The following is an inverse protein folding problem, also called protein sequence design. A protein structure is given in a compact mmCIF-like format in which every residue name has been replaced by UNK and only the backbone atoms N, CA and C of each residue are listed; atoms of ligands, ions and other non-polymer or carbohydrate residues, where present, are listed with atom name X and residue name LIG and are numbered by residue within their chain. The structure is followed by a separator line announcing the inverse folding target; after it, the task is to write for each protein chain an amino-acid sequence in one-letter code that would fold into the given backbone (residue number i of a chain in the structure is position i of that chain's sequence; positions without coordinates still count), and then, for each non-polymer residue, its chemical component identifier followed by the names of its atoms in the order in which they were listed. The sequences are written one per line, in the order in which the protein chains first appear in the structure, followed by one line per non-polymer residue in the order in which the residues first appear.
data_IF_475710284718
#
_entry.id   IF_475710284718
#
_cell.length_a   1.000
_cell.length_b   1.000
_cell.length_c   1.000
_cell.angle_alpha   90.00
_cell.angle_beta   90.00
_cell.angle_gamma   90.00
#
_symmetry.space_group_name_H-M   'P 1'
#
loop_
_entity.id
_entity.type
_entity.pdbx_description
1 polymer ?
#
# COMPACT_ATOMS: atom_id res chain seq x y z
N UNK A 1 32.06 -22.65 12.60
CA UNK A 1 31.91 -21.42 11.44
C UNK A 1 30.59 -21.92 10.14
N UNK A 2 30.98 -23.02 9.15
CA UNK A 2 30.26 -23.52 8.34
C UNK A 2 28.23 -23.67 8.81
N UNK A 3 27.90 -23.65 10.11
CA UNK A 3 26.64 -23.37 10.09
C UNK A 3 26.12 -22.15 10.56
N UNK A 4 26.84 -21.24 11.06
CA UNK A 4 26.60 -19.84 10.99
C UNK A 4 26.64 -19.02 9.76
N UNK A 5 27.53 -19.63 8.73
CA UNK A 5 27.53 -19.44 7.58
C UNK A 5 26.15 -19.43 6.70
N UNK A 6 25.95 -20.49 6.58
CA UNK A 6 24.56 -21.56 6.20
C UNK A 6 23.44 -20.97 6.63
N UNK A 7 23.36 -20.12 7.65
CA UNK A 7 22.24 -19.83 8.30
C UNK A 7 21.81 -18.54 8.37
N UNK A 8 23.17 -18.04 7.70
CA UNK A 8 23.08 -16.17 7.35
C UNK A 8 22.81 -16.13 5.75
N UNK A 9 22.76 -17.27 4.82
CA UNK A 9 22.87 -17.29 3.55
C UNK A 9 21.35 -17.04 3.72
N UNK A 10 20.65 -18.21 4.30
CA UNK A 10 19.20 -18.86 4.30
C UNK A 10 18.53 -17.61 4.99
N UNK A 11 18.74 -16.73 6.09
CA UNK A 11 17.95 -15.63 6.45
C UNK A 11 17.93 -14.65 5.11
N UNK A 12 19.14 -14.50 4.55
CA UNK A 12 19.03 -13.33 3.23
C UNK A 12 18.87 -13.86 2.06
N UNK A 13 18.48 -15.32 1.91
CA UNK A 13 17.65 -15.72 1.07
C UNK A 13 16.13 -15.30 1.33
N UNK A 14 15.34 -15.84 2.58
CA UNK A 14 14.21 -15.65 2.87
C UNK A 14 13.87 -13.89 3.26
N UNK A 15 14.27 -13.55 2.81
CA UNK A 15 14.83 -11.66 3.30
C UNK A 15 14.48 -11.33 1.70
N UNK A 16 15.35 -11.61 0.92
CA UNK A 16 15.36 -11.57 -0.80
C UNK A 16 13.79 -11.91 -1.46
N UNK A 17 13.27 -13.20 -1.00
CA UNK A 17 11.80 -14.16 -1.41
C UNK A 17 11.00 -12.94 -0.95
N UNK A 18 10.71 -12.52 0.29
CA UNK A 18 10.10 -11.82 0.78
C UNK A 18 10.25 -9.91 0.26
N UNK A 19 11.03 -9.62 -0.12
CA UNK A 19 11.36 -8.46 -0.69
C UNK A 19 10.81 -8.53 -2.32
N UNK A 20 10.91 -9.82 -3.41
CA UNK A 20 10.43 -10.14 -4.24
C UNK A 20 8.61 -10.16 -3.99
N UNK A 21 8.16 -10.48 -2.99
CA UNK A 21 6.73 -11.00 -2.68
C UNK A 21 6.19 -9.42 -2.56
N UNK A 22 6.29 -8.67 -1.73
CA UNK A 22 6.07 -7.14 -1.86
C UNK A 22 5.72 -6.65 -2.74
N UNK A 23 6.84 -6.47 -3.92
CA UNK A 23 6.93 -5.95 -4.62
C UNK A 23 6.11 -6.01 -5.93
N UNK A 24 6.01 -7.79 -5.91
CA UNK A 24 5.01 -8.03 -6.75
C UNK A 24 3.63 -7.69 -6.31
N UNK A 25 3.07 -8.24 -5.02
CA UNK A 25 2.02 -8.11 -4.95
C UNK A 25 1.42 -6.19 -5.06
N UNK A 26 2.95 -4.99 -4.28
CA UNK A 26 2.36 -3.91 -4.69
C UNK A 26 2.17 -3.83 -6.36
N UNK A 27 2.61 -4.12 -7.16
CA UNK A 27 2.74 -3.93 -9.01
C UNK A 27 1.68 -4.41 -9.26
N UNK A 28 1.05 -6.06 -8.83
CA UNK A 28 -0.22 -6.07 -9.25
C UNK A 28 -1.39 -5.96 -9.25
N UNK A 29 -1.62 -4.86 -7.89
CA UNK A 29 -2.86 -4.53 -7.22
C UNK A 29 -3.65 -3.48 -8.14
N UNK A 30 -2.84 -2.60 -8.42
CA UNK A 30 -3.58 -1.37 -9.78
C UNK A 30 -3.86 -2.22 -11.26
N UNK A 31 -3.20 -2.99 -11.46
CA UNK A 31 -3.50 -3.74 -12.62
C UNK A 31 -5.01 -4.74 -12.21
N UNK A 32 -4.98 -5.42 -10.93
CA UNK A 32 -6.58 -6.28 -10.73
C UNK A 32 -7.46 -5.82 -10.71
N UNK A 33 -7.05 -4.48 -10.07
CA UNK A 33 -8.64 -3.49 -10.00
C UNK A 33 -9.00 -2.92 -11.64
N UNK A 34 -8.16 -2.47 -11.82
CA UNK A 34 -8.55 -2.20 -13.89
C UNK A 34 -9.51 -3.52 -14.47
N UNK A 35 -8.77 -4.30 -14.16
CA UNK A 35 -9.41 -5.88 -14.49
C UNK A 35 -11.22 -5.77 -13.77
N UNK A 36 -10.48 -6.35 -12.33
CA UNK A 36 -12.08 -6.23 -11.95
C UNK A 36 -13.25 -5.08 -12.49
N UNK A 37 -12.68 -3.90 -12.59
CA UNK A 37 -13.64 -2.70 -13.10
C UNK A 37 -13.70 -2.68 -14.48
N UNK A 38 -13.32 -3.47 -15.54
CA UNK A 38 -13.23 -3.92 -17.06
C UNK A 38 -14.93 -4.01 -17.48
N UNK A 39 -15.44 -2.84 -17.97
CA UNK A 39 -16.48 -3.07 -18.86
C UNK A 39 -17.46 -2.30 -17.69
N UNK A 40 -17.52 -2.33 -16.57
CA UNK A 40 -18.63 -1.25 -15.74
C UNK A 40 -18.25 -0.23 -16.05
N UNK A 41 -19.51 0.78 -15.99
CA UNK A 41 -20.46 2.27 -16.02
C UNK A 41 -19.59 2.77 -14.55
N UNK A 42 -19.98 4.11 -14.85
CA UNK A 42 -19.94 4.95 -13.27
C UNK A 42 -20.85 4.89 -12.09
N UNK A 43 -22.38 4.51 -12.58
CA UNK A 43 -23.23 4.17 -12.11
C UNK A 43 -23.15 3.01 -11.09
N UNK A 44 -22.68 1.60 -11.78
CA UNK A 44 -21.81 0.56 -11.10
C UNK A 44 -20.93 0.43 -10.03
N UNK A 45 -19.79 1.31 -10.53
CA UNK A 45 -19.14 1.56 -9.53
C UNK A 45 -18.82 2.37 -8.31
N UNK A 46 -19.50 3.40 -8.27
CA UNK A 46 -20.39 4.17 -7.27
C UNK A 46 -21.39 3.66 -6.44
N UNK A 47 -22.06 2.65 -6.96
CA UNK A 47 -23.16 2.06 -5.95
C UNK A 47 -23.10 1.41 -5.02
N UNK A 48 -23.52 1.55 -3.87
CA UNK A 48 -23.08 0.33 -2.26
C UNK A 48 -23.87 -0.73 -2.26
N UNK A 49 -23.31 -1.67 -2.10
CA UNK A 49 -24.16 -2.92 -1.99
C UNK A 49 -24.90 -2.34 -0.89
N UNK A 50 -24.69 -1.67 0.23
CA UNK A 50 -25.67 -1.51 1.56
C UNK A 50 -25.37 -0.40 2.15
N UNK A 51 -26.29 -0.16 3.00
CA UNK A 51 -26.19 0.88 3.34
C UNK A 51 -25.27 1.50 4.43
N UNK A 52 -24.26 0.80 5.07
CA UNK A 52 -23.00 1.18 5.19
C UNK A 52 -21.38 0.60 4.81
N UNK A 53 -22.07 0.15 3.73
CA UNK A 53 -21.03 -0.71 2.78
C UNK A 53 -20.22 0.18 1.77
N UNK A 54 -19.16 0.21 1.20
CA UNK A 54 -17.83 1.13 0.45
C UNK A 54 -18.92 0.38 -0.80
N UNK A 55 -18.93 1.64 -1.89
CA UNK A 55 -18.81 0.88 -3.23
C UNK A 55 -17.28 1.06 -4.38
N UNK A 56 -17.47 1.01 -4.93
CA UNK A 56 -15.95 0.53 -5.59
C UNK A 56 -15.37 2.13 -5.51
N UNK A 57 -15.38 2.92 -5.84
CA UNK A 57 -14.94 4.61 -6.13
C UNK A 57 -14.69 4.46 -4.79
N UNK A 58 -15.25 4.11 -3.62
CA UNK A 58 -14.72 4.70 -2.10
C UNK A 58 -13.52 4.12 -1.72
N UNK A 59 -13.72 2.51 -2.28
CA UNK A 59 -12.38 1.74 -1.80
C UNK A 59 -11.22 2.06 -2.79
N UNK A 60 -11.13 2.03 -3.78
CA UNK A 60 -10.18 2.77 -4.54
C UNK A 60 -9.62 4.34 -4.28
N UNK A 61 -10.49 4.77 -3.67
CA UNK A 61 -10.31 6.51 -2.83
C UNK A 61 -9.20 6.18 -1.84
N UNK A 62 -9.89 5.03 -0.92
CA UNK A 62 -9.36 5.09 0.13
C UNK A 62 -8.00 4.66 -0.20
N UNK A 63 -7.76 3.70 -1.34
CA UNK A 63 -6.32 2.84 -1.27
C UNK A 63 -5.45 4.35 -1.60
N UNK A 64 -5.82 5.04 -2.51
CA UNK A 64 -4.89 6.02 -3.39
C UNK A 64 -4.73 7.03 -2.02
N UNK A 65 -5.74 7.20 -0.57
CA UNK A 65 -5.30 8.05 0.03
C UNK A 65 -4.63 7.30 1.31
N UNK A 66 -4.53 5.94 1.13
CA UNK A 66 -3.24 5.37 2.05
C UNK A 66 -1.70 4.79 0.95
N UNK A 67 -1.96 5.02 -0.12
CA UNK A 67 -1.02 5.06 -0.91
C UNK A 67 -0.13 6.32 -0.63
N UNK A 68 -0.94 7.82 -0.94
CA UNK A 68 -0.21 8.60 -0.63
C UNK A 68 0.13 8.76 0.65
N UNK A 69 -0.33 8.68 1.91
CA UNK A 69 0.12 8.78 3.49
C UNK A 69 1.36 7.53 4.31
N UNK A 70 1.14 6.81 3.46
CA UNK A 70 1.95 5.53 3.76
C UNK A 70 3.34 5.57 2.54
N UNK A 71 3.11 6.10 1.45
CA UNK A 71 4.03 6.59 0.57
C UNK A 71 5.02 7.34 1.38
N UNK A 72 4.84 8.30 1.66
CA UNK A 72 5.27 9.54 2.29
C UNK A 72 6.00 8.98 3.69
N UNK A 73 5.63 8.12 4.61
CA UNK A 73 6.60 7.31 5.46
C UNK A 73 7.72 6.97 4.84
N UNK A 74 6.95 6.03 3.79
CA UNK A 74 8.53 5.08 3.27
C UNK A 74 9.53 6.02 2.36
N UNK A 75 9.26 6.92 1.87
CA UNK A 75 10.16 8.02 1.19
C UNK A 75 10.76 8.89 2.56
N UNK A 76 10.46 9.54 3.60
CA UNK A 76 10.87 9.62 5.29
C UNK A 76 12.00 8.51 5.37
N UNK A 77 11.89 7.29 5.38
CA UNK A 77 12.27 6.20 5.87
C UNK A 77 14.02 6.00 4.98
N UNK A 78 13.80 6.30 4.00
CA UNK A 78 14.98 5.89 2.90
C UNK A 78 15.47 7.34 2.92
N UNK A 79 15.10 8.68 3.22
CA UNK A 79 15.41 9.55 3.02
C UNK A 79 16.32 10.38 4.13
N UNK A 80 15.93 10.13 5.44
CA UNK A 80 15.97 10.01 6.73
C UNK A 80 16.75 9.71 7.22
N UNK A 81 17.65 9.85 8.20
CA UNK A 81 18.38 8.79 9.34
C UNK A 81 17.45 8.58 10.54
N UNK A 82 16.80 7.40 10.85
CA UNK A 82 15.45 6.93 12.07
C UNK A 82 14.66 8.07 12.32
N UNK A 83 14.15 8.58 11.06
CA UNK A 83 12.88 9.73 11.34
C UNK A 83 11.80 9.31 12.35
N UNK A 84 11.40 10.30 13.10
CA UNK A 84 10.19 10.27 13.94
C UNK A 84 9.08 11.05 13.25
N UNK A 85 7.83 9.76 13.08
CA UNK A 85 7.03 10.14 11.98
C UNK A 85 5.58 10.22 12.51
N UNK A 86 4.98 11.00 13.16
CA UNK A 86 3.89 11.07 13.28
C UNK A 86 2.72 10.70 12.15
N UNK A 87 1.99 9.40 12.67
CA UNK A 87 0.96 8.85 11.95
C UNK A 87 -0.24 9.54 11.70
N UNK A 88 -0.44 9.48 10.82
CA UNK A 88 -1.67 9.77 9.41
C UNK A 88 -2.58 9.05 9.82
N UNK A 89 -3.98 9.34 9.50
CA UNK A 89 -4.81 8.36 9.56
C UNK A 89 -5.43 8.55 7.87
N UNK A 90 -5.25 7.25 7.14
CA UNK A 90 -5.84 7.41 5.92
C UNK A 90 -7.23 8.00 5.71
N UNK A 91 -8.06 7.73 6.60
CA UNK A 91 -9.29 7.77 6.54
C UNK A 91 -9.89 9.07 7.17
N UNK A 92 -8.57 9.80 7.98
CA UNK A 92 -8.52 11.04 8.00
C UNK A 92 -8.20 11.96 7.27
N UNK A 93 -7.81 11.62 6.42
CA UNK A 93 -6.58 12.61 5.58
C UNK A 93 -7.48 12.45 3.81
N UNK A 94 -8.41 11.28 3.77
CA UNK A 94 -9.32 11.18 2.42
C UNK A 94 -10.30 12.16 2.89
N UNK A 95 -10.61 12.90 3.87
CA UNK A 95 -11.89 13.87 4.04
C UNK A 95 -11.57 15.03 4.53
N UNK A 96 -10.36 14.89 4.01
CA UNK A 96 -9.47 16.57 3.37
C UNK A 96 -9.20 17.04 1.92
N UNK A 97 -9.71 15.83 1.21
CA UNK A 97 -9.53 15.56 -0.04
C UNK A 97 -10.48 15.61 -1.02
N UNK A 98 -10.49 16.10 -1.65
CA UNK A 98 -12.21 15.63 -3.18
C UNK A 98 -11.98 14.09 -3.72
N UNK A 99 -11.04 13.06 -3.41
CA UNK A 99 -10.78 11.71 -3.50
C UNK A 99 -12.75 10.54 -3.68
N UNK A 100 -13.40 10.96 -2.90
CA UNK A 100 -14.48 10.69 -3.42
C UNK A 100 -15.70 10.82 -4.19
N UNK A 101 -15.33 12.15 -5.13
CA UNK A 101 -16.25 13.01 -5.69
C UNK A 101 -15.18 13.08 -7.21
N UNK A 102 -14.06 12.42 -7.14
CA UNK A 102 -13.98 12.20 -8.04
C UNK A 102 -14.13 10.92 -9.11
N UNK A 103 -14.03 10.93 -10.51
CA UNK A 103 -14.16 9.75 -11.25
C UNK A 103 -13.54 8.24 -11.16
N UNK A 104 -14.14 7.73 -10.91
CA UNK A 104 -13.58 5.89 -10.84
C UNK A 104 -12.02 5.50 -11.49
N UNK A 105 -12.28 6.19 -12.86
CA UNK A 105 -10.92 5.92 -13.60
C UNK A 105 -9.95 7.02 -13.09
N UNK A 106 -10.15 7.97 -13.09
CA UNK A 106 -8.71 9.19 -12.45
C UNK A 106 -8.38 8.80 -11.47
N UNK A 107 -9.48 8.14 -10.18
CA UNK A 107 -8.83 8.13 -8.86
C UNK A 107 -7.63 6.97 -9.33
N UNK A 108 -8.22 5.90 -9.84
CA UNK A 108 -7.45 4.61 -10.06
C UNK A 108 -6.19 4.71 -11.34
N UNK A 109 -6.40 6.05 -11.71
CA UNK A 109 -5.41 6.36 -12.79
C UNK A 109 -3.98 7.26 -11.28
N UNK A 110 -4.61 7.78 -10.82
CA UNK A 110 -3.58 8.48 -9.32
C UNK A 110 -3.16 7.68 -8.85
N UNK A 111 -3.72 6.34 -8.21
CA UNK A 111 -3.16 5.20 -7.55
C UNK A 111 -2.86 4.59 -8.18
N UNK A 112 -2.69 4.35 -9.25
CA UNK A 112 -1.34 3.84 -10.18
C UNK A 112 -0.22 4.14 -10.06
N UNK A 113 -0.32 5.27 -10.81
CA UNK A 113 0.92 6.35 -10.37
C UNK A 113 1.63 6.37 -9.37
N UNK A 114 0.85 7.09 -7.97
CA UNK A 114 1.55 6.45 -6.95
C UNK A 114 2.40 5.02 -6.36
N UNK A 115 1.73 4.29 -7.00
CA UNK A 115 2.24 2.76 -6.76
C UNK A 115 3.31 2.37 -7.67
N UNK A 116 3.03 2.79 -9.37
CA UNK A 116 4.39 2.87 -9.89
C UNK A 116 5.83 3.46 -9.39
N UNK A 117 5.38 4.55 -8.77
CA UNK A 117 6.26 5.85 -8.50
C UNK A 117 7.03 4.82 -7.07
N UNK A 118 6.37 4.06 -6.37
CA UNK A 118 6.82 3.62 -5.16
C UNK A 118 7.67 2.46 -5.55
N UNK A 119 7.26 1.31 -6.35
CA UNK A 119 7.48 0.64 -6.40
C UNK A 119 9.07 0.66 -7.15
N UNK A 120 9.06 1.56 -8.26
CA UNK A 120 10.18 2.15 -8.70
C UNK A 120 11.39 2.37 -7.42
N UNK A 121 10.73 3.48 -6.68
CA UNK A 121 12.03 3.61 -5.54
C UNK A 121 12.47 2.44 -5.39
N UNK A 122 11.50 1.46 -4.69
CA UNK A 122 12.00 0.67 -3.93
C UNK A 122 12.79 -0.71 -4.50
N UNK A 123 12.27 -0.65 -5.72
CA UNK A 123 13.77 -1.59 -6.58
C UNK A 123 14.59 -1.58 -6.58
N UNK A 124 14.97 -0.01 -6.41
CA UNK A 124 16.18 0.76 -6.45
C UNK A 124 17.15 0.24 -5.11
N UNK A 125 16.32 0.34 -4.05
CA UNK A 125 17.15 0.29 -2.88
C UNK A 125 18.21 -1.23 -2.54
N UNK A 126 19.16 -0.96 -2.26
CA UNK A 126 20.16 -1.91 -1.66
C UNK A 126 19.70 -2.55 -0.66
N UNK A 127 20.04 -3.74 -0.41
CA UNK A 127 19.38 -4.70 0.87
C UNK A 127 19.25 -4.21 2.08
N UNK A 128 20.25 -3.32 2.68
CA UNK A 128 20.04 -2.52 3.58
C UNK A 128 18.85 -1.05 3.38
N UNK A 129 18.58 -0.65 2.67
CA UNK A 129 17.78 0.00 2.12
C UNK A 129 16.35 -0.59 3.07
N UNK A 130 16.28 -1.97 2.77
CA UNK A 130 14.48 -2.53 3.33
C UNK A 130 14.99 -2.39 5.11
N UNK A 131 15.98 -2.39 5.65
CA UNK A 131 16.29 -2.31 7.56
C UNK A 131 16.09 -0.92 7.32
N UNK A 132 16.41 -0.02 6.92
CA UNK A 132 16.13 1.51 7.30
C UNK A 132 14.48 1.67 8.11
N UNK A 133 14.88 2.48 8.78
CA UNK A 133 13.20 1.84 10.04
C UNK A 133 12.94 3.44 10.62
N UNK A 134 11.47 4.02 11.31
CA UNK A 134 11.47 5.30 11.61
C UNK A 134 10.74 4.67 13.45
N UNK A 135 10.61 5.81 13.83
CA UNK A 135 9.71 5.70 14.84
C UNK A 135 8.41 6.47 14.69
N UNK A 136 7.15 5.64 14.61
CA UNK A 136 5.61 6.24 14.58
C UNK A 136 5.31 6.67 15.80
N UNK A 137 4.68 7.68 15.56
CA UNK A 137 4.11 8.54 17.08
C UNK A 137 2.74 8.99 16.80
N UNK A 138 1.91 8.81 17.73
CA UNK A 138 -0.11 9.37 17.48
C UNK A 138 -0.58 8.01 17.28
N UNK A 139 0.23 6.85 17.19
CA UNK A 139 -0.59 4.87 17.40
C UNK A 139 -0.97 5.16 19.34
N UNK A 140 -1.64 4.17 19.59
CA UNK A 140 -2.06 3.88 20.61
C UNK A 140 -0.68 3.45 21.53
N UNK A 141 0.26 2.65 20.59
CA UNK A 141 1.55 2.32 20.91
C UNK A 141 2.55 3.10 19.74
N UNK A 142 3.22 4.03 20.13
CA UNK A 142 5.03 4.38 19.56
C UNK A 142 5.22 2.79 18.80
N UNK A 143 5.53 2.76 17.76
CA UNK A 143 6.17 1.53 17.35
C UNK A 143 7.22 1.85 16.27
N UNK A 144 8.67 1.00 16.46
CA UNK A 144 9.54 1.13 15.21
C UNK A 144 9.19 0.53 14.10
N UNK A 145 8.90 0.83 13.21
CA UNK A 145 9.17 -0.07 11.75
C UNK A 145 10.31 -0.01 10.20
N UNK A 146 10.02 -0.60 10.03
CA UNK A 146 11.25 -0.72 8.92
C UNK A 146 10.81 -1.04 7.38
N UNK A 147 11.34 -0.15 6.23
CA UNK A 147 10.75 -0.11 5.08
C UNK A 147 10.12 -1.40 4.76
N UNK A 148 10.47 -2.53 4.64
CA UNK A 148 9.87 -3.95 4.60
C UNK A 148 8.77 -4.21 5.59
N UNK A 149 8.65 -3.69 6.76
CA UNK A 149 7.70 -4.10 7.46
C UNK A 149 6.82 -3.06 6.90
N UNK A 150 6.90 -2.07 6.83
CA UNK A 150 5.89 -1.07 6.36
C UNK A 150 5.57 -1.27 4.65
N UNK A 151 6.20 -1.92 3.60
CA UNK A 151 5.95 -2.46 2.77
C UNK A 151 4.59 -3.68 2.30
N UNK A 152 5.23 -4.30 3.53
CA UNK A 152 4.53 -5.64 3.85
C UNK A 152 3.11 -4.87 4.29
N UNK A 153 2.96 -4.49 5.47
CA UNK A 153 1.96 -3.64 6.38
C UNK A 153 1.08 -3.53 4.83
N UNK A 154 1.09 -2.73 3.54
CA UNK A 154 0.87 -1.56 2.42
C UNK A 154 -0.16 -3.09 1.65
N UNK A 155 0.64 -3.84 1.27
CA UNK A 155 0.31 -4.95 0.05
C UNK A 155 -0.52 -6.32 1.28
N UNK A 156 -0.41 -6.18 2.16
CA UNK A 156 -1.62 -7.04 3.02
C UNK A 156 -2.88 -6.33 2.70
N UNK A 157 -2.93 -4.68 3.52
CA UNK A 157 -3.87 -3.88 3.34
C UNK A 157 -4.82 -4.02 2.06
N UNK A 158 -3.99 -3.57 1.23
CA UNK A 158 -4.31 -3.75 -0.58
C UNK A 158 -5.49 -5.19 -1.23
N UNK A 159 -4.18 -6.44 -0.61
CA UNK A 159 -5.01 -7.77 -0.41
C UNK A 159 -6.83 -7.81 0.02
N UNK A 160 -6.16 -7.36 1.17
CA UNK A 160 -8.00 -6.97 1.97
C UNK A 160 -8.67 -6.41 0.56
N UNK A 161 -8.34 -5.15 0.10
CA UNK A 161 -9.42 -4.12 -0.48
C UNK A 161 -9.90 -4.99 -1.92
N UNK A 162 -8.44 -5.59 -2.26
CA UNK A 162 -9.19 -6.18 -3.22
C UNK A 162 -10.48 -7.41 -3.45
N UNK A 163 -10.33 -8.04 -2.09
CA UNK A 163 -11.02 -8.97 -1.92
C UNK A 163 -12.54 -8.17 -1.31
N UNK A 164 -12.38 -7.07 -0.73
CA UNK A 164 -13.45 -6.52 -0.56
C UNK A 164 -14.37 -5.91 -1.77
N UNK A 165 -13.27 -5.46 -3.03
CA UNK A 165 -14.13 -4.89 -4.21
C UNK A 165 -14.96 -6.05 -4.68
N UNK A 166 -13.87 -6.91 -5.05
CA UNK A 166 -14.61 -8.00 -5.37
C UNK A 166 -16.27 -8.88 -5.06
N UNK A 167 -16.01 -8.52 -3.94
CA UNK A 167 -17.46 -8.80 -2.74
C UNK A 167 -18.72 -7.45 -3.44
N UNK A 168 -17.75 -6.39 -3.22
CA UNK A 168 -18.85 -4.97 -3.70
C UNK A 168 -19.42 -5.17 -5.02
N UNK A 169 -18.60 -5.50 -5.75
CA UNK A 169 -18.93 -5.47 -7.49
C UNK A 169 -19.96 -7.10 -8.15
N UNK A 170 -19.58 -7.78 -6.68
CA UNK A 170 -20.87 -9.28 -7.03
C UNK A 170 -21.93 -8.98 -6.68
N UNK A 171 -22.30 -8.17 -5.66
CA UNK A 171 -24.01 -7.54 -5.18
C UNK A 171 -24.62 -6.64 -6.36
#
# INVERSE_FOLDING_TARGET
MKKREAKRASDAHAHASEIRAVLTLLSETPKTIARIAQGLDEQQLHRQPDVDAWSAQEIVAHLRACAEVWGRSIDRMVTEDHPTIRYVSPRGWIRKTDYLQQDFRETLRKFSEQRAGLVTRLRKLPARGWTRSATFTGTTSGRDGTVLSYANRIAEHEVRHLDQLRRTLKS
#
